data_IF_711548049738
#
_entry.id   IF_711548049738
#
_cell.length_a   1.000
_cell.length_b   1.000
_cell.length_c   1.000
_cell.angle_alpha   90.00
_cell.angle_beta   90.00
_cell.angle_gamma   90.00
#
_symmetry.space_group_name_H-M   'P 1'
#
loop_
_entity.id
_entity.type
_entity.pdbx_description
1 polymer ?
#
# COMPACT_ATOMS: atom_id res chain seq x y z
N UNK A 1 -10.90 3.91 33.92
CA UNK A 1 -10.46 2.63 34.37
C UNK A 1 -11.03 1.10 34.43
N UNK A 2 -11.57 0.72 33.15
CA UNK A 2 -11.83 -0.28 33.17
C UNK A 2 -10.86 -1.61 33.97
N UNK A 3 -11.85 -2.23 34.60
CA UNK A 3 -10.25 -3.75 35.35
C UNK A 3 -10.06 -4.51 34.70
N UNK A 4 -8.90 -5.30 35.25
CA UNK A 4 -8.65 -6.48 34.47
C UNK A 4 -9.38 -7.18 33.73
N UNK A 5 -10.89 -7.29 34.24
CA UNK A 5 -11.40 -8.31 33.82
C UNK A 5 -12.36 -7.67 32.77
N UNK A 6 -12.24 -6.63 32.77
CA UNK A 6 -13.57 -5.28 31.60
C UNK A 6 -12.56 -5.68 30.19
N UNK A 7 -10.96 -5.28 30.48
CA UNK A 7 -9.83 -5.29 29.17
C UNK A 7 -10.24 -6.38 28.61
N UNK A 8 -9.56 -7.79 29.28
CA UNK A 8 -9.86 -8.94 28.68
C UNK A 8 -11.35 -9.19 27.91
N UNK A 9 -12.06 -8.81 28.51
CA UNK A 9 -13.45 -9.02 27.82
C UNK A 9 -13.67 -8.43 26.70
N UNK A 10 -13.36 -7.04 26.56
CA UNK A 10 -12.72 -6.55 25.12
C UNK A 10 -12.24 -7.05 24.29
N UNK A 11 -10.87 -7.24 25.04
CA UNK A 11 -10.39 -8.11 23.58
C UNK A 11 -11.23 -9.28 23.20
N UNK A 12 -11.13 -9.90 23.83
CA UNK A 12 -11.74 -11.12 23.59
C UNK A 12 -12.91 -11.02 22.36
N UNK A 13 -13.87 -10.07 22.37
CA UNK A 13 -15.21 -8.83 21.80
C UNK A 13 -14.19 -8.82 20.58
N UNK A 14 -13.18 -8.04 20.48
CA UNK A 14 -12.87 -7.52 19.46
C UNK A 14 -11.95 -8.83 18.26
N UNK A 15 -11.06 -9.83 19.08
CA UNK A 15 -10.98 -11.07 18.37
C UNK A 15 -12.06 -11.51 17.69
N UNK A 16 -13.55 -12.09 18.40
CA UNK A 16 -14.69 -12.49 18.17
C UNK A 16 -15.07 -11.60 16.51
N UNK A 17 -15.18 -10.73 17.09
CA UNK A 17 -15.64 -9.92 15.71
C UNK A 17 -14.28 -10.13 14.60
N UNK A 18 -13.09 -9.70 14.99
CA UNK A 18 -12.14 -9.98 13.57
C UNK A 18 -12.55 -11.25 12.95
N UNK A 19 -12.28 -12.88 13.94
CA UNK A 19 -12.60 -13.63 13.40
C UNK A 19 -14.13 -13.77 12.82
N UNK A 20 -15.15 -13.51 13.02
CA UNK A 20 -16.69 -13.13 12.48
C UNK A 20 -16.84 -12.57 10.89
N UNK A 21 -15.49 -11.41 11.05
CA UNK A 21 -15.33 -10.87 9.37
C UNK A 21 -14.73 -11.46 8.74
N UNK A 22 -13.97 -12.06 9.44
CA UNK A 22 -13.21 -13.30 8.42
C UNK A 22 -13.14 -14.38 7.79
N UNK A 23 -14.57 -15.35 8.50
CA UNK A 23 -15.51 -16.20 8.00
C UNK A 23 -16.42 -15.61 6.81
N UNK A 24 -17.22 -14.64 7.38
CA UNK A 24 -17.60 -13.84 6.14
C UNK A 24 -16.98 -13.48 4.87
N UNK A 25 -16.17 -12.93 4.91
CA UNK A 25 -15.38 -12.30 3.69
C UNK A 25 -14.97 -13.58 3.21
N UNK A 26 -14.67 -15.00 3.35
CA UNK A 26 -14.44 -15.73 2.85
C UNK A 26 -15.19 -17.00 2.17
N UNK A 27 -16.35 -16.93 3.03
CA UNK A 27 -17.64 -17.13 2.45
C UNK A 27 -18.28 -16.50 1.35
N UNK A 28 -18.07 -15.27 1.22
CA UNK A 28 -18.31 -14.25 0.30
C UNK A 28 -17.77 -14.65 -0.99
N UNK A 29 -16.04 -14.17 -0.27
CA UNK A 29 -15.22 -14.82 -1.71
C UNK A 29 -15.82 -16.23 -2.32
N UNK A 30 -15.86 -16.76 -1.39
CA UNK A 30 -16.02 -18.78 -1.80
C UNK A 30 -17.13 -18.52 -3.07
N UNK A 31 -18.41 -18.37 -2.63
CA UNK A 31 -19.40 -18.38 -3.52
C UNK A 31 -19.05 -17.39 -4.71
N UNK A 32 -18.38 -16.06 -4.61
CA UNK A 32 -18.00 -15.42 -5.64
C UNK A 32 -17.16 -15.87 -6.87
N UNK A 33 -16.01 -16.81 -6.42
CA UNK A 33 -15.36 -17.49 -7.30
C UNK A 33 -15.68 -18.86 -7.84
N UNK A 34 -16.74 -19.60 -6.89
CA UNK A 34 -17.49 -20.11 -7.75
C UNK A 34 -18.38 -20.09 -8.69
N UNK A 35 -19.29 -19.33 -8.24
CA UNK A 35 -20.07 -18.34 -9.35
C UNK A 35 -19.51 -17.94 -10.37
N UNK A 36 -18.21 -17.24 -10.58
CA UNK A 36 -17.60 -16.67 -11.74
C UNK A 36 -17.27 -18.18 -12.55
N UNK A 37 -16.66 -19.20 -11.59
CA UNK A 37 -15.83 -20.25 -12.61
C UNK A 37 -16.68 -20.76 -13.06
N UNK A 38 -18.30 -21.09 -12.49
CA UNK A 38 -19.32 -21.74 -13.25
C UNK A 38 -19.52 -21.01 -14.39
N UNK A 39 -20.02 -19.88 -14.17
CA UNK A 39 -20.44 -18.78 -15.40
C UNK A 39 -19.64 -18.35 -16.75
N UNK A 40 -18.10 -18.56 -16.16
CA UNK A 40 -17.25 -17.87 -16.68
C UNK A 40 -16.39 -19.40 -17.99
N UNK A 41 -16.76 -20.26 -16.96
CA UNK A 41 -15.64 -21.78 -17.19
C UNK A 41 -14.51 -21.40 -17.68
N UNK A 42 -13.89 -20.46 -16.40
CA UNK A 42 -12.62 -20.42 -16.53
C UNK A 42 -11.94 -20.72 -15.25
N UNK A 43 -10.86 -21.81 -14.97
CA UNK A 43 -10.79 -21.78 -13.25
C UNK A 43 -10.14 -20.60 -12.80
N UNK A 44 -10.50 -20.10 -11.63
CA UNK A 44 -9.55 -18.88 -10.75
C UNK A 44 -8.23 -19.38 -10.63
N UNK A 45 -7.03 -19.19 -10.74
CA UNK A 45 -5.88 -19.67 -10.23
C UNK A 45 -4.91 -18.96 -9.52
N UNK A 46 -5.20 -17.12 -9.83
CA UNK A 46 -4.21 -16.19 -9.03
C UNK A 46 -5.55 -15.34 -8.24
N UNK A 47 -5.34 -15.53 -6.61
CA UNK A 47 -5.74 -14.54 -5.92
C UNK A 47 -5.72 -13.45 -5.14
N UNK A 48 -5.15 -12.53 -6.23
CA UNK A 48 -4.25 -11.20 -6.43
C UNK A 48 -3.03 -11.45 -5.84
N UNK A 49 -2.33 -12.15 -5.91
CA UNK A 49 -0.69 -12.23 -5.19
C UNK A 49 0.06 -11.41 -5.83
N UNK A 50 0.80 -10.65 -5.48
CA UNK A 50 1.74 -9.67 -5.90
C UNK A 50 2.49 -10.64 -7.42
N UNK A 51 2.50 -10.46 -8.12
CA UNK A 51 3.18 -11.35 -8.97
C UNK A 51 4.37 -10.57 -9.63
N UNK A 52 5.48 -11.31 -9.34
CA UNK A 52 7.30 -10.46 -9.70
C UNK A 52 7.29 -9.10 -8.70
N UNK A 53 7.03 -9.30 -7.47
CA UNK A 53 7.78 -8.37 -5.95
C UNK A 53 9.39 -8.05 -6.64
N UNK A 54 9.84 -8.80 -7.30
CA UNK A 54 11.58 -8.12 -7.42
C UNK A 54 11.45 -7.26 -8.32
N UNK A 55 10.51 -7.64 -9.76
CA UNK A 55 11.14 -6.40 -10.61
C UNK A 55 10.08 -5.30 -10.84
N UNK A 56 8.60 -4.81 -9.75
CA UNK A 56 8.29 -4.06 -8.61
C UNK A 56 9.62 -3.27 -8.04
N UNK A 57 10.45 -3.78 -7.00
CA UNK A 57 11.31 -3.30 -6.43
C UNK A 57 12.17 -3.06 -7.24
N UNK A 58 12.51 -3.64 -8.13
CA UNK A 58 14.08 -3.25 -9.01
C UNK A 58 13.33 -1.89 -10.01
N UNK A 59 11.89 -1.78 -10.73
CA UNK A 59 11.47 -0.05 -11.10
C UNK A 59 11.80 0.73 -10.01
N UNK A 60 11.08 0.51 -9.15
CA UNK A 60 11.15 1.56 -8.07
C UNK A 60 12.85 2.53 -7.68
N UNK A 61 13.69 1.34 -7.06
CA UNK A 61 14.89 1.65 -7.15
C UNK A 61 15.76 2.39 -8.42
N UNK A 62 15.35 1.97 -9.47
CA UNK A 62 15.91 2.38 -10.54
C UNK A 62 14.87 3.88 -10.69
N UNK A 63 14.12 4.37 -10.13
CA UNK A 63 13.15 5.59 -10.57
C UNK A 63 13.75 7.08 -10.38
N UNK A 64 13.61 7.89 -11.07
CA UNK A 64 14.10 9.21 -10.82
C UNK A 64 14.66 9.78 -9.36
N UNK A 65 13.43 9.32 -8.77
CA UNK A 65 13.46 9.69 -7.15
C UNK A 65 14.48 9.12 -6.10
N UNK A 66 14.68 7.43 -5.96
CA UNK A 66 15.24 6.98 -5.64
C UNK A 66 16.70 6.85 -6.16
N UNK A 67 17.04 7.66 -7.13
CA UNK A 67 18.28 7.27 -7.81
C UNK A 67 18.79 8.79 -7.35
N UNK A 68 18.00 9.75 -7.32
CA UNK A 68 18.61 11.23 -6.39
C UNK A 68 18.89 11.02 -5.09
N UNK A 69 18.13 10.05 -4.19
CA UNK A 69 18.25 10.10 -2.87
C UNK A 69 19.33 9.11 -2.42
N UNK A 70 19.54 8.09 -3.51
CA UNK A 70 20.92 7.27 -3.34
C UNK A 70 22.03 8.15 -3.79
N UNK A 71 21.99 9.40 -4.87
CA UNK A 71 23.21 9.83 -5.11
C UNK A 71 23.61 10.73 -4.19
N UNK A 72 22.90 11.59 -3.13
CA UNK A 72 22.55 12.17 -1.88
C UNK A 72 23.54 11.04 -0.72
N UNK A 73 22.89 10.68 -0.61
CA UNK A 73 23.24 9.12 0.62
C UNK A 73 24.82 8.96 0.12
N UNK A 74 25.23 8.93 -0.57
CA UNK A 74 26.72 8.22 -1.67
C UNK A 74 27.05 9.63 -1.03
N UNK A 75 27.12 10.93 -1.14
CA UNK A 75 27.92 11.98 -0.90
C UNK A 75 28.13 12.31 0.11
N UNK A 76 27.10 12.37 0.94
CA UNK A 76 26.46 13.49 2.23
C UNK A 76 26.13 12.85 3.18
N UNK A 77 25.41 11.37 2.77
CA UNK A 77 24.95 10.95 4.28
C UNK A 77 25.87 9.56 4.84
N UNK A 78 26.14 9.54 5.98
CA UNK A 78 25.96 10.47 6.93
C UNK A 78 26.81 11.39 7.55
N UNK A 79 26.99 13.11 7.21
CA UNK A 79 27.64 13.60 7.77
C UNK A 79 27.21 14.34 9.41
N UNK A 80 28.47 13.94 9.92
CA UNK A 80 28.24 14.64 11.47
C UNK A 80 27.69 15.94 11.63
N UNK A 81 26.42 15.91 12.95
CA UNK A 81 25.28 16.82 12.42
C UNK A 81 25.79 18.06 12.09
N UNK A 82 24.85 18.44 11.22
CA UNK A 82 25.13 19.68 10.33
C UNK A 82 24.65 20.83 11.34
N UNK A 83 25.22 21.44 12.03
CA UNK A 83 24.77 22.64 12.24
C UNK A 83 23.48 22.97 11.72
N UNK A 84 22.18 23.07 11.90
CA UNK A 84 21.12 23.51 11.74
C UNK A 84 21.05 24.67 11.19
N UNK A 85 21.60 25.24 9.94
CA UNK A 85 21.85 26.57 9.25
C UNK A 85 20.46 26.88 8.95
N UNK A 86 19.54 28.32 8.96
CA UNK A 86 18.89 28.42 8.67
C UNK A 86 18.17 28.55 6.89
N UNK A 87 18.70 28.39 6.23
CA UNK A 87 18.60 27.98 5.02
C UNK A 87 18.67 27.10 4.43
N UNK A 88 18.48 25.67 4.96
CA UNK A 88 18.57 24.28 4.13
C UNK A 88 17.81 24.29 3.28
N UNK A 89 17.74 23.81 2.35
CA UNK A 89 17.35 23.35 1.05
C UNK A 89 16.36 22.53 1.71
N UNK A 90 15.15 23.00 1.77
CA UNK A 90 13.86 21.63 2.16
C UNK A 90 13.95 20.36 1.52
N UNK A 91 14.36 20.38 0.19
CA UNK A 91 14.47 18.68 -0.26
C UNK A 91 15.89 17.88 0.65
N UNK A 92 16.67 18.35 0.76
CA UNK A 92 17.97 18.10 2.34
C UNK A 92 17.24 17.37 2.91
N UNK A 93 16.37 18.16 3.92
CA UNK A 93 15.51 18.16 4.46
C UNK A 93 14.84 16.54 4.56
N UNK A 94 13.70 16.71 3.51
CA UNK A 94 13.26 15.37 2.93
C UNK A 94 13.88 14.30 2.83
N UNK A 95 15.09 14.82 1.76
CA UNK A 95 15.85 13.47 1.70
C UNK A 95 16.79 12.61 3.46
N UNK A 96 17.19 13.55 4.08
CA UNK A 96 17.61 12.86 5.22
C UNK A 96 16.16 11.99 6.00
N UNK A 97 15.18 13.01 6.31
CA UNK A 97 14.12 12.41 7.00
C UNK A 97 13.95 10.96 6.63
N UNK A 98 14.08 11.04 5.11
CA UNK A 98 13.87 9.58 3.85
C UNK A 98 14.96 8.52 5.03
N UNK A 99 16.04 8.99 4.44
CA UNK A 99 17.27 8.03 5.18
C UNK A 99 17.10 7.69 6.14
N UNK A 100 16.70 8.56 7.63
CA UNK A 100 16.75 8.28 8.88
C UNK A 100 15.84 7.07 9.39
N UNK A 101 14.64 7.46 8.33
CA UNK A 101 13.42 6.19 8.53
C UNK A 101 13.23 4.97 8.20
N UNK A 102 14.02 5.03 6.65
CA UNK A 102 14.96 4.06 6.53
C UNK A 102 15.59 3.16 7.42
N UNK A 103 16.74 3.38 7.65
CA UNK A 103 17.67 3.24 8.60
C UNK A 103 16.50 2.89 9.97
N UNK A 104 16.00 3.59 10.97
CA UNK A 104 15.31 2.78 11.97
C UNK A 104 14.32 1.85 11.77
N UNK A 105 13.98 1.45 10.19
CA UNK A 105 12.61 0.39 9.93
C UNK A 105 14.16 -0.64 9.93
N UNK A 106 15.23 -0.66 9.30
CA UNK A 106 16.18 -1.58 9.08
C UNK A 106 16.60 -1.98 10.96
N UNK A 107 16.84 -0.91 11.58
CA UNK A 107 17.04 -1.34 13.35
C UNK A 107 16.39 -2.23 13.51
N UNK A 108 14.94 -1.87 13.80
CA UNK A 108 13.86 -2.62 14.50
C UNK A 108 12.46 -3.27 13.42
N UNK A 109 13.46 -4.19 12.61
CA UNK A 109 12.94 -5.03 11.43
C UNK A 109 11.79 -5.85 11.61
N UNK A 110 11.61 -6.46 12.99
CA UNK A 110 11.28 -7.23 13.83
C UNK A 110 9.67 -6.65 14.47
N UNK A 111 10.05 -5.29 14.36
CA UNK A 111 8.38 -4.66 14.79
C UNK A 111 7.28 -5.08 13.92
N UNK A 112 6.09 -5.49 14.42
CA UNK A 112 4.88 -5.43 13.52
C UNK A 112 4.07 -3.62 13.26
N UNK A 113 4.29 -2.72 14.08
CA UNK A 113 3.72 -1.27 14.17
C UNK A 113 4.94 -0.58 14.11
N UNK A 114 5.18 0.25 13.13
CA UNK A 114 5.90 1.53 12.38
C UNK A 114 5.20 2.95 12.86
N UNK A 115 5.32 3.76 13.50
CA UNK A 115 4.94 5.07 13.12
C UNK A 115 6.15 6.08 12.76
N UNK A 116 5.25 6.65 11.38
CA UNK A 116 6.14 8.04 10.64
C UNK A 116 5.30 9.02 10.91
N UNK A 117 6.09 9.75 11.95
CA UNK A 117 5.57 11.28 12.19
C UNK A 117 6.31 12.60 11.70
N UNK A 118 5.37 13.37 10.88
CA UNK A 118 6.58 14.84 10.21
C UNK A 118 5.49 15.56 9.79
N UNK A 119 5.94 16.95 9.51
CA UNK A 119 5.50 18.04 8.87
C UNK A 119 4.83 17.91 8.29
N UNK A 120 3.23 18.48 7.62
CA UNK A 120 2.62 18.79 6.15
C UNK A 120 3.84 18.98 4.95
N UNK A 121 3.75 18.22 4.07
CA UNK A 121 5.01 18.71 2.81
C UNK A 121 6.32 18.08 3.57
N UNK A 122 6.69 17.42 3.94
CA UNK A 122 7.73 16.73 4.46
C UNK A 122 8.20 15.67 3.36
N UNK A 123 7.60 15.02 2.78
CA UNK A 123 7.94 13.90 2.03
C UNK A 123 7.12 12.39 2.30
N UNK A 124 6.44 12.30 3.37
CA UNK A 124 5.61 11.13 4.01
C UNK A 124 5.36 10.38 3.08
N UNK A 125 4.45 10.62 1.97
CA UNK A 125 4.07 9.43 1.07
C UNK A 125 5.24 8.69 0.73
N UNK A 126 6.18 9.56 0.19
CA UNK A 126 7.20 8.81 -0.64
C UNK A 126 8.17 8.03 0.31
N UNK A 127 7.79 8.75 2.26
CA UNK A 127 9.04 7.83 2.91
C UNK A 127 8.44 6.01 3.15
N UNK A 128 7.00 6.64 2.89
CA UNK A 128 5.46 5.67 3.36
C UNK A 128 6.23 4.06 2.76
N UNK A 129 6.16 4.91 1.07
CA UNK A 129 6.51 4.07 0.04
C UNK A 129 7.66 3.23 0.33
N UNK A 130 8.81 3.65 0.08
CA UNK A 130 10.07 3.16 0.29
C UNK A 130 10.17 2.17 2.08
N UNK A 131 9.35 2.95 2.89
CA UNK A 131 9.23 1.88 3.95
C UNK A 131 8.59 0.31 3.90
N UNK A 132 7.42 0.63 2.65
CA UNK A 132 6.92 -0.60 2.35
C UNK A 132 7.83 -1.61 1.26
N UNK A 133 8.56 -0.65 0.27
CA UNK A 133 8.93 -1.85 -0.29
C UNK A 133 10.69 -1.92 0.59
N UNK A 134 10.76 -1.54 1.07
CA UNK A 134 11.94 -1.82 2.24
C UNK A 134 11.98 -3.21 2.92
N UNK A 135 10.41 -3.16 3.56
CA UNK A 135 9.67 -4.80 4.09
C UNK A 135 9.55 -5.42 2.97
N UNK A 136 9.25 -5.51 2.23
CA UNK A 136 8.66 -6.78 1.02
C UNK A 136 10.09 -7.15 0.77
N UNK A 137 11.27 -6.76 0.42
CA UNK A 137 12.26 -6.94 -0.10
C UNK A 137 13.38 -7.60 1.55
N UNK A 138 12.96 -7.43 2.39
CA UNK A 138 13.09 -8.42 3.83
C UNK A 138 12.38 -9.36 4.10
N UNK A 139 11.07 -9.47 3.79
CA UNK A 139 10.05 -10.45 4.17
C UNK A 139 9.67 -10.92 2.23
N UNK A 140 9.99 -11.41 2.31
CA UNK A 140 9.18 -12.63 0.83
C UNK A 140 8.21 -12.61 0.81
N UNK A 141 7.52 -12.93 2.03
CA UNK A 141 5.79 -13.61 2.13
C UNK A 141 5.03 -12.66 2.74
N UNK A 142 5.90 -10.90 2.02
CA UNK A 142 4.88 -9.72 1.77
C UNK A 142 4.18 -9.23 0.73
N UNK A 143 2.94 -9.92 0.35
CA UNK A 143 2.75 -9.60 -0.93
C UNK A 143 1.52 -9.01 -1.39
N UNK A 144 1.11 -7.79 -0.58
CA UNK A 144 0.44 -6.94 -0.84
C UNK A 144 0.59 -5.78 0.31
N UNK A 145 0.25 -4.62 -0.93
CA UNK A 145 0.75 -3.31 0.28
C UNK A 145 -0.78 -2.79 -0.01
N UNK A 146 -1.45 -2.44 1.50
CA UNK A 146 -2.59 -1.16 1.66
C UNK A 146 -2.02 -0.09 1.81
N UNK A 147 -2.58 1.19 0.99
CA UNK A 147 -2.72 2.19 1.43
C UNK A 147 -3.84 2.74 1.84
N UNK A 148 -4.57 2.99 3.32
CA UNK A 148 -5.40 3.58 3.82
C UNK A 148 -5.54 5.10 3.90
N UNK A 149 -6.53 5.97 3.04
CA UNK A 149 -6.47 7.25 3.79
C UNK A 149 -8.04 7.37 3.79
N UNK A 150 -8.09 8.21 4.44
CA UNK A 150 -9.16 9.25 5.13
C UNK A 150 -10.48 9.70 4.29
N UNK A 151 -9.54 10.36 2.86
CA UNK A 151 -10.40 10.82 2.38
C UNK A 151 -9.73 10.36 0.50
N UNK A 152 -10.84 10.63 -0.36
CA UNK A 152 -10.49 10.65 -1.59
C UNK A 152 -9.48 11.10 -2.29
N UNK A 153 -9.23 12.61 -1.97
CA UNK A 153 -8.16 13.41 -2.58
C UNK A 153 -7.12 12.82 -2.00
N UNK A 154 -6.69 12.37 -0.75
CA UNK A 154 -5.20 11.61 -0.54
C UNK A 154 -5.39 10.14 -1.33
N UNK A 155 -6.12 9.52 -1.69
CA UNK A 155 -6.22 8.21 -2.39
C UNK A 155 -5.70 8.62 -4.19
N UNK A 156 -6.48 10.17 -4.85
CA UNK A 156 -5.84 10.05 -5.94
C UNK A 156 -4.24 10.91 -5.82
N UNK A 157 -4.31 11.68 -4.93
CA UNK A 157 -3.03 12.42 -4.52
C UNK A 157 -1.51 11.09 -4.53
N UNK A 158 -2.16 9.83 -4.06
CA UNK A 158 -1.10 8.83 -3.86
C UNK A 158 -1.19 7.98 -5.29
N UNK A 159 -2.10 7.77 -6.01
CA UNK A 159 -2.60 7.36 -7.53
C UNK A 159 -1.85 7.87 -8.22
N UNK A 160 -1.34 9.81 -8.52
CA UNK A 160 -0.60 9.94 -8.90
C UNK A 160 0.72 10.17 -9.32
N UNK A 161 1.44 9.94 -7.50
CA UNK A 161 2.48 9.23 -6.93
C UNK A 161 2.94 7.81 -7.49
N UNK A 162 2.31 7.72 -7.49
CA UNK A 162 2.35 5.86 -8.03
C UNK A 162 2.61 5.73 -9.17
N UNK A 163 1.68 6.42 -10.13
CA UNK A 163 1.44 6.61 -11.61
C UNK A 163 2.84 7.09 -12.15
N UNK A 164 3.36 8.33 -11.54
CA UNK A 164 4.74 9.08 -11.85
C UNK A 164 5.59 7.59 -11.95
N UNK A 165 5.58 7.43 -11.00
CA UNK A 165 6.69 6.11 -11.00
C UNK A 165 6.75 4.88 -11.82
N UNK A 166 5.37 4.63 -12.05
CA UNK A 166 5.28 3.05 -12.65
C UNK A 166 4.34 3.33 -14.00
N UNK A 167 4.18 4.53 -14.67
CA UNK A 167 2.90 4.49 -15.36
C UNK A 167 3.50 3.89 -16.58
N UNK A 168 5.07 3.82 -16.84
CA UNK A 168 5.39 3.18 -18.35
C UNK A 168 5.73 1.92 -18.13
N UNK A 169 5.08 1.12 -17.29
CA UNK A 169 5.40 -0.43 -16.66
C UNK A 169 3.62 -0.76 -16.31
N UNK A 170 3.07 -1.07 -17.45
CA UNK A 170 1.74 -1.36 -18.03
C UNK A 170 1.19 -2.97 -16.66
N UNK A 171 2.43 -3.82 -16.75
CA UNK A 171 2.59 -4.39 -16.11
C UNK A 171 1.82 -4.55 -14.71
N UNK A 172 2.86 -3.66 -13.89
CA UNK A 172 3.02 -3.32 -12.60
C UNK A 172 1.93 -2.26 -12.22
N UNK A 173 1.35 -1.57 -13.38
CA UNK A 173 -0.29 -0.52 -13.02
C UNK A 173 -1.75 -1.47 -12.87
N UNK A 174 -1.33 -3.02 -14.05
CA UNK A 174 -2.47 -3.51 -13.87
C UNK A 174 -2.48 -4.21 -12.60
N UNK A 175 -1.65 -4.19 -11.53
CA UNK A 175 -1.53 -4.40 -10.33
C UNK A 175 -2.05 -3.84 -9.08
N UNK A 176 -1.80 -2.02 -9.59
CA UNK A 176 -2.51 -1.30 -8.82
C UNK A 176 -3.93 -1.15 -8.72
N UNK A 177 -4.88 -1.55 -7.53
CA UNK A 177 -6.35 -1.37 -7.27
C UNK A 177 -6.64 0.17 -6.79
N UNK A 178 -7.96 0.95 -6.97
CA UNK A 178 -7.96 2.26 -5.94
C UNK A 178 -9.50 1.31 -5.98
N UNK A 179 -9.92 1.97 -4.76
CA UNK A 179 -10.93 1.26 -3.90
C UNK A 179 -11.54 2.61 -3.14
N UNK A 180 -12.59 3.43 -3.59
CA UNK A 180 -12.88 4.32 -3.40
C UNK A 180 -14.68 4.43 -3.00
N UNK A 181 -15.43 5.49 -2.48
CA UNK A 181 -16.85 5.44 -2.31
C UNK A 181 -17.53 6.04 -3.96
N UNK A 182 -16.44 6.84 -4.39
CA UNK A 182 -17.06 7.53 -5.66
C UNK A 182 -17.29 6.29 -6.61
N UNK A 183 -16.56 4.83 -6.81
CA UNK A 183 -16.88 3.81 -7.61
C UNK A 183 -18.63 3.35 -7.46
N UNK A 184 -19.20 3.77 -8.67
CA UNK A 184 -20.97 3.14 -8.39
C UNK A 184 -20.57 1.87 -8.00
N UNK A 185 -20.83 1.62 -7.35
CA UNK A 185 -21.25 0.03 -6.86
C UNK A 185 -23.17 -0.33 -7.27
N UNK A 186 -23.72 0.69 -7.99
CA UNK A 186 -24.97 0.82 -9.05
C UNK A 186 -25.07 0.62 -10.11
N UNK A 187 -25.95 -0.77 -10.58
CA UNK A 187 -26.71 -0.75 -11.39
C UNK A 187 -27.33 0.03 -12.23
N UNK A 188 -26.53 0.61 -13.56
CA UNK A 188 -27.50 1.36 -14.40
C UNK A 188 -27.32 0.87 -15.53
N UNK A 189 -28.40 0.09 -15.90
CA UNK A 189 -28.07 -0.20 -17.34
C UNK A 189 -28.31 0.60 -18.16
N UNK A 190 -27.25 0.89 -19.08
CA UNK A 190 -27.05 2.14 -20.48
C UNK A 190 -25.93 2.87 -20.71
N UNK A 191 -24.86 2.33 -19.48
CA UNK A 191 -23.83 3.00 -20.52
C UNK A 191 -22.36 2.69 -20.86
N UNK A 192 -22.03 2.39 -21.55
CA UNK A 192 -20.54 1.65 -22.47
C UNK A 192 -20.01 0.83 -21.59
N UNK A 193 -19.39 -0.47 -22.19
CA UNK A 193 -18.56 -0.97 -22.12
C UNK A 193 -17.33 -0.98 -21.27
N UNK A 194 -16.77 0.52 -21.32
CA UNK A 194 -15.91 0.62 -20.48
C UNK A 194 -16.05 0.80 -18.80
N UNK A 195 -17.63 1.34 -18.56
CA UNK A 195 -18.26 0.76 -17.06
C UNK A 195 -17.96 -0.72 -16.58
N UNK A 196 -18.69 -1.09 -17.59
CA UNK A 196 -18.87 -2.60 -17.28
C UNK A 196 -17.64 -3.59 -17.28
N UNK A 197 -16.49 -3.38 -17.66
CA UNK A 197 -15.09 -3.56 -17.34
C UNK A 197 -14.33 -3.24 -16.31
N UNK A 198 -14.66 -1.93 -16.30
CA UNK A 198 -14.52 -1.36 -14.90
C UNK A 198 -14.89 -1.36 -13.62
N UNK A 199 -16.32 -2.29 -13.69
CA UNK A 199 -17.11 -2.76 -12.45
C UNK A 199 -16.45 -4.59 -12.18
N UNK A 200 -16.19 -5.17 -13.50
CA UNK A 200 -15.88 -6.14 -13.06
C UNK A 200 -14.57 -6.34 -12.43
N UNK A 201 -13.85 -5.36 -12.94
CA UNK A 201 -12.15 -5.71 -12.40
C UNK A 201 -12.64 -4.85 -10.88
N UNK A 202 -13.38 -4.04 -10.52
CA UNK A 202 -13.42 -3.47 -9.31
C UNK A 202 -13.96 -4.47 -8.59
N UNK A 203 -14.87 -5.37 -8.94
CA UNK A 203 -15.52 -5.89 -8.18
C UNK A 203 -14.10 -7.62 -7.82
N UNK A 204 -13.91 -8.09 -9.50
CA UNK A 204 -12.45 -8.59 -8.91
C UNK A 204 -11.38 -8.63 -7.62
N UNK A 205 -11.08 -7.16 -8.00
CA UNK A 205 -9.91 -6.69 -6.80
C UNK A 205 -10.72 -6.16 -5.07
N UNK A 206 -11.87 -5.85 -5.12
CA UNK A 206 -12.57 -5.88 -4.20
C UNK A 206 -12.37 -7.44 -3.42
N UNK A 207 -12.67 -8.60 -4.14
CA UNK A 207 -13.12 -9.90 -3.37
C UNK A 207 -10.83 -10.59 -3.21
N UNK A 208 -10.39 -9.68 -4.76
CA UNK A 208 -9.20 -10.38 -4.31
C UNK A 208 -7.90 -9.54 -3.40
N UNK A 209 -9.01 -8.43 -2.49
CA UNK A 209 -8.14 -7.64 -2.06
C UNK A 209 -9.18 -7.51 -0.44
N UNK A 210 -9.46 -8.75 -0.31
CA UNK A 210 -10.17 -9.20 1.43
C UNK A 210 -9.65 -10.05 1.62
N UNK A 211 -8.09 -10.84 1.33
CA UNK A 211 -7.47 -11.71 2.33
C UNK A 211 -5.82 -10.98 2.22
#
# INVERSE_FOLDING_TARGET
>A
MLGRNGQEKTEKLVYLYGFTRLLYSMLVASDYYATSEYMKGVEIKNFGELEKCEKIIDIYENSFVQKSIRNYQQEHYPKEQLELKQEQDINILRTEMFLDAENELKRNINDSIFYLEAPTGSGKSNTAMNLSFELMKQDKNIQKIFYIYPFNTLVEQNMETISRIFRENKEVMSQVAVVNSLVPLKERADEDDWVEKTREKYQTILLDSNF
#
